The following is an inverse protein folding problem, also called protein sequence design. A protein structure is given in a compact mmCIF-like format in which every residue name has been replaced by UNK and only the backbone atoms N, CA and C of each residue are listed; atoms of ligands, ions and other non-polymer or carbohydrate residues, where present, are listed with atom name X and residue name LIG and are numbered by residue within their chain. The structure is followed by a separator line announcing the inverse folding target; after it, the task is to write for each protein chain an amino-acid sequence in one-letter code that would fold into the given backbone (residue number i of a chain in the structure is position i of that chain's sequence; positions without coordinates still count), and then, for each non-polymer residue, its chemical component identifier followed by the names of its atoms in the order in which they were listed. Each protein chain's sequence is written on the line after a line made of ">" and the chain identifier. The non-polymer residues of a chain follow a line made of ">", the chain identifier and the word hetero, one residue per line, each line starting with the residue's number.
data_IF_589285050755
#
_entry.id   IF_589285050755
#
_cell.length_a   1.000
_cell.length_b   1.000
_cell.length_c   1.000
_cell.angle_alpha   90.00
_cell.angle_beta   90.00
_cell.angle_gamma   90.00
#
_symmetry.space_group_name_H-M   'P 1'
#
loop_
_entity.id
_entity.type
_entity.pdbx_description
1 polymer ?
#
# COMPACT_ATOMS: atom_id res chain seq x y z
N UNK A 1 18.10 -20.74 28.19
CA UNK A 1 17.25 -19.81 27.83
C UNK A 1 17.53 -19.61 26.58
N UNK A 2 16.28 -20.41 25.94
CA UNK A 2 16.55 -20.42 24.31
C UNK A 2 16.22 -19.30 24.15
N UNK A 3 16.67 -18.28 23.27
CA UNK A 3 16.21 -17.40 22.69
C UNK A 3 14.93 -17.99 21.43
N UNK A 4 13.71 -17.72 21.69
CA UNK A 4 12.90 -17.81 20.66
C UNK A 4 13.03 -16.53 19.81
N UNK A 5 13.51 -16.57 19.20
CA UNK A 5 13.44 -15.80 17.73
C UNK A 5 11.93 -15.67 17.58
N UNK A 6 11.83 -13.93 18.12
CA UNK A 6 10.44 -14.20 17.33
C UNK A 6 10.13 -13.73 15.86
N UNK A 7 8.99 -14.97 15.53
CA UNK A 7 8.70 -15.15 14.26
C UNK A 7 8.63 -13.68 13.70
N UNK A 8 9.16 -12.88 12.24
CA UNK A 8 8.78 -11.93 11.94
C UNK A 8 8.47 -11.95 10.57
N UNK A 9 7.46 -11.33 9.99
CA UNK A 9 6.54 -11.16 8.92
C UNK A 9 7.21 -9.68 7.92
N UNK A 10 8.21 -9.63 6.90
CA UNK A 10 8.27 -8.80 6.25
C UNK A 10 6.91 -8.22 4.83
N UNK A 11 6.69 -7.55 5.18
CA UNK A 11 5.92 -7.32 3.44
C UNK A 11 6.35 -5.91 3.26
N UNK A 12 6.19 -6.22 1.65
CA UNK A 12 6.38 -4.44 0.81
C UNK A 12 5.42 -4.14 0.47
N UNK A 13 5.12 -3.30 0.68
CA UNK A 13 3.75 -2.78 -0.19
C UNK A 13 4.06 -1.49 -1.40
N UNK A 14 3.60 -1.60 -2.58
CA UNK A 14 3.55 -0.82 -3.66
C UNK A 14 1.94 -0.08 -3.59
N UNK A 15 1.68 1.23 -3.34
CA UNK A 15 0.69 1.73 -3.43
C UNK A 15 0.18 2.39 -4.50
N UNK A 16 0.00 2.02 -5.83
CA UNK A 16 0.01 2.33 -7.17
C UNK A 16 -1.47 3.56 -7.04
N UNK A 17 -1.38 4.05 -8.03
CA UNK A 17 -2.98 4.84 -8.24
C UNK A 17 -4.39 4.40 -8.60
N UNK A 18 -4.34 3.04 -9.33
CA UNK A 18 -5.04 2.27 -9.74
C UNK A 18 -4.73 0.90 -9.10
N UNK A 19 -3.62 0.22 -9.37
CA UNK A 19 -3.85 -0.81 -8.46
C UNK A 19 -2.37 -1.02 -7.48
N UNK A 20 -3.12 -1.44 -6.37
CA UNK A 20 -1.71 -1.87 -5.40
C UNK A 20 -1.40 -3.18 -5.23
N UNK A 21 -0.08 -3.59 -4.88
CA UNK A 21 0.58 -5.05 -4.44
C UNK A 21 0.93 -5.11 -3.13
N UNK A 22 1.11 -5.97 -2.21
CA UNK A 22 1.22 -6.69 -1.31
C UNK A 22 2.08 -7.81 -1.44
N UNK A 23 3.55 -7.86 -0.80
CA UNK A 23 4.49 -9.47 -0.81
C UNK A 23 4.65 -9.24 0.72
N UNK A 24 4.71 -10.63 1.16
CA UNK A 24 5.40 -11.06 2.31
C UNK A 24 6.50 -12.06 1.90
N UNK A 25 7.60 -11.99 3.11
CA UNK A 25 8.30 -12.80 3.29
C UNK A 25 7.88 -14.19 3.33
N UNK A 26 6.48 -14.71 3.53
CA UNK A 26 6.04 -15.97 3.46
C UNK A 26 5.54 -16.49 2.51
N UNK A 27 6.11 -15.34 1.26
CA UNK A 27 5.71 -16.18 -0.17
C UNK A 27 4.19 -15.39 -0.59
N UNK A 28 3.02 -15.28 0.50
CA UNK A 28 2.01 -14.15 -0.07
C UNK A 28 2.04 -13.74 -1.11
N UNK A 29 1.71 -13.26 -1.94
CA UNK A 29 1.40 -11.44 -2.91
C UNK A 29 0.10 -11.76 -3.61
N UNK A 30 -0.11 -10.07 -3.14
CA UNK A 30 -1.50 -9.80 -3.75
C UNK A 30 -1.74 -8.93 -4.24
N UNK A 31 -2.38 -8.73 -5.05
CA UNK A 31 -3.04 -7.15 -5.87
C UNK A 31 -4.32 -6.93 -5.87
N UNK A 32 -4.81 -5.43 -5.17
CA UNK A 32 -6.05 -4.76 -5.34
C UNK A 32 -6.57 -3.93 -6.25
N UNK A 33 -7.54 -3.51 -6.98
CA UNK A 33 -7.32 -2.53 -7.51
C UNK A 33 -7.52 -1.13 -6.04
N UNK A 34 -6.81 -0.05 -6.33
CA UNK A 34 -6.92 1.08 -5.24
C UNK A 34 -8.03 1.77 -4.93
N UNK A 35 -9.06 1.31 -4.42
CA UNK A 35 -10.65 2.28 -4.53
C UNK A 35 -10.99 1.24 -3.27
N UNK A 36 -11.86 2.38 -2.67
CA UNK A 36 -12.23 1.57 -1.03
C UNK A 36 -14.14 2.41 -1.38
N UNK A 37 -14.92 1.22 -1.00
CA UNK A 37 -16.25 1.94 -0.91
C UNK A 37 -16.70 1.99 -0.04
N UNK A 38 -17.76 2.41 0.39
CA UNK A 38 -18.79 2.64 1.79
C UNK A 38 -20.07 2.68 1.48
N UNK A 39 -21.20 2.18 1.67
CA UNK A 39 -22.28 2.23 1.23
C UNK A 39 -22.71 3.67 1.63
N UNK A 40 -23.11 4.07 0.63
CA UNK A 40 -24.25 5.64 0.67
C UNK A 40 -25.17 5.91 1.70
N UNK A 41 -25.96 4.80 2.50
CA UNK A 41 -26.47 5.22 3.28
C UNK A 41 -27.17 3.67 3.60
N UNK A 42 -28.10 3.84 4.88
CA UNK A 42 -28.91 2.62 6.15
C UNK A 42 -29.23 1.38 4.67
N UNK A 43 -29.89 1.85 3.93
CA UNK A 43 -30.67 0.76 3.30
C UNK A 43 -29.21 -0.34 2.33
N UNK A 44 -28.42 0.99 1.61
CA UNK A 44 -26.95 -0.02 1.06
C UNK A 44 -26.02 -0.70 1.61
N UNK A 45 -25.85 -0.17 3.19
CA UNK A 45 -25.61 -0.94 4.25
C UNK A 45 -25.85 -2.33 4.51
N UNK A 46 -27.51 -2.21 4.88
CA UNK A 46 -28.26 -3.39 5.48
C UNK A 46 -28.30 -4.66 3.72
N UNK A 47 -27.72 -3.79 2.46
CA UNK A 47 -27.97 -4.73 1.56
C UNK A 47 -26.53 -5.51 1.15
N UNK A 48 -25.56 -4.58 1.57
CA UNK A 48 -24.16 -5.20 1.52
C UNK A 48 -23.48 -5.65 2.68
N UNK A 49 -24.13 -5.88 3.55
CA UNK A 49 -23.58 -6.50 5.27
C UNK A 49 -22.25 -6.20 5.43
N UNK A 50 -21.77 -5.06 4.46
CA UNK A 50 -20.40 -5.04 5.33
C UNK A 50 -20.53 -3.40 4.86
N UNK A 51 -19.66 -2.24 6.07
CA UNK A 51 -19.19 -1.26 6.31
C UNK A 51 -18.11 -0.09 5.41
N UNK A 52 -17.31 -0.90 4.96
CA UNK A 52 -16.43 -1.00 3.75
C UNK A 52 -16.06 -2.25 2.54
N UNK A 53 -16.08 -1.51 1.34
CA UNK A 53 -15.54 -2.56 0.04
C UNK A 53 -14.33 -2.20 0.06
N UNK A 54 -13.37 -3.32 -0.72
CA UNK A 54 -12.25 -2.92 -1.18
C UNK A 54 -11.98 -3.26 -2.41
N UNK A 55 -11.50 -3.05 -3.89
CA UNK A 55 -11.04 -3.32 -4.87
C UNK A 55 -12.51 -3.64 -6.02
N UNK A 56 -12.06 -4.80 -6.39
CA UNK A 56 -13.24 -5.44 -7.61
C UNK A 56 -14.57 -5.32 -6.33
N UNK A 57 -15.01 -5.27 -5.24
CA UNK A 57 -16.28 -5.47 -4.48
C UNK A 57 -16.41 -4.06 -4.42
N UNK A 58 -15.58 -3.47 -4.29
CA UNK A 58 -16.30 -1.50 -4.44
C UNK A 58 -16.49 -1.37 -5.94
N UNK A 59 -16.06 -1.69 -6.46
CA UNK A 59 -16.56 -1.63 -7.94
C UNK A 59 -17.40 -1.69 -8.38
N UNK A 60 -17.51 -3.45 -7.93
CA UNK A 60 -19.36 -4.03 -8.56
C UNK A 60 -20.43 -3.68 -7.46
N UNK A 61 -20.37 -2.89 -6.81
CA UNK A 61 -20.87 -2.76 -6.04
C UNK A 61 -21.27 -0.60 -5.92
N UNK A 62 -20.24 -0.20 -7.12
CA UNK A 62 -20.31 1.31 -7.22
C UNK A 62 -21.80 2.13 -7.06
N UNK A 63 -22.93 1.64 -7.15
CA UNK A 63 -24.04 2.15 -7.73
C UNK A 63 -25.12 2.03 -5.99
N UNK A 64 -24.45 1.08 -4.95
CA UNK A 64 -24.67 1.55 -3.75
C UNK A 64 -23.60 1.71 -2.56
N UNK A 65 -22.27 2.22 -2.94
CA UNK A 65 -21.45 2.78 -2.71
C UNK A 65 -20.96 4.08 -3.06
N UNK A 66 -20.50 5.51 -1.93
CA UNK A 66 -19.24 6.26 -2.42
C UNK A 66 -17.98 5.75 -2.14
N UNK A 67 -17.46 5.90 -3.40
CA UNK A 67 -16.03 5.71 -4.39
C UNK A 67 -15.00 6.19 -3.65
N UNK A 68 -14.00 5.80 -2.96
CA UNK A 68 -12.63 6.46 -2.32
C UNK A 68 -12.05 5.99 -3.36
N UNK A 69 -10.56 7.08 -4.15
CA UNK A 69 -9.53 6.80 -4.73
C UNK A 69 -8.56 7.67 -4.02
N UNK A 70 -7.91 6.81 -2.61
CA UNK A 70 -6.85 7.46 -1.53
C UNK A 70 -6.16 7.65 -2.57
N UNK A 71 -5.07 7.43 -3.68
CA UNK A 71 -3.81 7.16 -3.98
C UNK A 71 -4.42 7.92 -5.11
N UNK A 72 -3.29 9.34 -5.69
CA UNK A 72 -3.25 10.18 -6.61
C UNK A 72 -1.87 10.28 -7.17
N UNK A 73 -1.69 10.09 -7.86
CA UNK A 73 0.19 10.54 -8.84
C UNK A 73 0.92 9.33 -7.82
N UNK A 74 0.85 8.94 -7.27
CA UNK A 74 1.37 7.67 -6.39
C UNK A 74 1.99 8.05 -4.92
N UNK A 75 0.49 8.99 -4.35
CA UNK A 75 1.19 9.53 -3.63
C UNK A 75 -0.60 9.48 -2.59
N UNK A 76 -0.47 9.34 -1.10
CA UNK A 76 -2.12 9.87 -0.12
C UNK A 76 -2.54 10.83 -0.06
N UNK A 77 -3.98 11.07 -0.67
CA UNK A 77 -4.56 12.09 -0.73
C UNK A 77 -4.99 12.58 0.37
N UNK A 78 -4.62 14.21 0.61
CA UNK A 78 -4.70 14.95 2.01
C UNK A 78 -6.23 14.89 2.94
N UNK A 79 -6.90 15.17 2.33
CA UNK A 79 -8.14 14.96 2.73
C UNK A 79 -8.44 13.70 3.72
N UNK A 80 -9.35 14.62 5.06
CA UNK A 80 -9.61 13.70 5.73
C UNK A 80 -10.26 12.12 5.51
N UNK A 81 -11.19 12.31 4.70
CA UNK A 81 -11.59 11.01 3.58
C UNK A 81 -11.13 10.28 2.82
N UNK A 82 -10.11 10.83 2.55
CA UNK A 82 -9.08 9.91 1.05
C UNK A 82 -7.95 9.20 2.61
N UNK A 83 -7.79 10.51 3.59
CA UNK A 83 -6.54 9.56 4.35
C UNK A 83 -7.04 8.35 5.25
N UNK A 84 -8.47 8.72 5.58
CA UNK A 84 -8.80 7.06 6.16
C UNK A 84 -9.54 6.35 5.53
N UNK A 85 -9.50 6.06 3.91
CA UNK A 85 -9.97 5.45 2.95
C UNK A 85 -8.77 4.53 2.72
N UNK A 86 -7.32 5.72 2.68
CA UNK A 86 -6.53 5.25 2.60
C UNK A 86 -5.60 3.75 3.60
N UNK A 87 -5.82 4.05 4.96
CA UNK A 87 -5.36 3.84 5.95
C UNK A 87 -6.54 2.12 6.00
N UNK A 88 -7.95 2.40 5.59
CA UNK A 88 -8.45 1.28 5.85
C UNK A 88 -8.27 0.33 4.77
N UNK A 89 -7.37 1.01 3.33
CA UNK A 89 -6.81 0.31 3.00
C UNK A 89 -6.03 -0.51 2.59
N UNK A 90 -4.92 0.30 3.41
CA UNK A 90 -3.82 -0.23 3.51
C UNK A 90 -3.89 -1.41 4.87
N UNK A 91 -4.79 -1.50 6.00
CA UNK A 91 -5.25 -2.42 6.48
C UNK A 91 -5.17 -3.45 6.07
N UNK A 92 -6.51 -3.76 4.75
CA UNK A 92 -6.97 -4.67 4.42
C UNK A 92 -5.75 -5.15 3.11
N UNK A 93 -4.90 -4.82 2.86
CA UNK A 93 -4.00 -5.14 2.28
C UNK A 93 -2.79 -5.99 3.28
N UNK A 94 -2.62 -5.42 3.99
CA UNK A 94 -1.64 -6.44 5.50
C UNK A 94 -2.50 -7.38 5.78
N UNK A 95 -4.35 -7.29 6.16
CA UNK A 95 -4.80 -8.64 6.48
C UNK A 95 -4.66 -9.90 5.11
N UNK A 96 -4.55 -9.42 4.17
CA UNK A 96 -4.34 -10.72 2.84
C UNK A 96 -3.47 -11.49 3.23
N UNK A 97 -2.22 -10.94 4.05
CA UNK A 97 -0.75 -11.89 3.85
C UNK A 97 -0.69 -12.73 5.80
N UNK A 98 -2.04 -12.85 6.10
CA UNK A 98 -2.00 -13.74 7.50
C UNK A 98 -1.36 -12.71 8.25
N UNK A 99 -0.68 -11.92 8.91
CA UNK A 99 -0.27 -11.18 9.58
C UNK A 99 -0.27 -11.79 11.21
N UNK A 100 -1.72 -12.05 11.66
CA UNK A 100 -1.63 -12.59 12.77
C UNK A 100 -0.80 -13.77 13.24
N UNK A 101 -0.39 -14.52 12.09
CA UNK A 101 0.35 -15.73 12.57
C UNK A 101 1.94 -15.62 12.81
N UNK A 102 2.51 -14.14 12.93
CA UNK A 102 3.72 -14.01 13.60
C UNK A 102 3.72 -12.85 14.76
N UNK A 103 4.79 -13.19 15.53
CA UNK A 103 4.90 -11.95 16.52
C UNK A 103 4.60 -10.57 16.23
N UNK A 104 5.53 -9.95 14.98
CA UNK A 104 6.29 -8.72 14.52
C UNK A 104 6.01 -8.60 13.06
N UNK A 105 5.26 -7.57 12.89
CA UNK A 105 5.18 -7.47 11.24
C UNK A 105 5.98 -6.19 10.77
N UNK A 106 6.84 -6.32 9.66
CA UNK A 106 7.95 -5.27 9.50
C UNK A 106 7.45 -4.80 7.86
N UNK A 107 7.12 -3.49 7.73
CA UNK A 107 6.55 -2.86 6.52
C UNK A 107 7.81 -2.11 5.51
N UNK A 108 7.91 -2.62 4.30
CA UNK A 108 8.57 -1.42 3.51
C UNK A 108 7.49 -0.91 2.28
N UNK A 109 7.28 0.48 2.28
CA UNK A 109 6.39 1.18 1.37
C UNK A 109 7.17 1.52 0.25
N UNK A 110 7.39 1.72 -0.65
CA UNK A 110 7.33 2.50 -2.24
C UNK A 110 6.48 3.93 -2.21
N UNK A 111 7.83 4.68 -2.74
CA UNK A 111 7.12 5.78 -2.94
C UNK A 111 7.71 6.93 -4.28
N UNK A 112 7.08 7.24 -4.98
CA UNK A 112 7.50 8.37 -6.47
C UNK A 112 8.57 8.84 -5.94
N UNK A 113 10.01 9.04 -6.15
CA UNK A 113 11.30 9.55 -6.23
C UNK A 113 11.07 11.19 -6.19
N UNK A 114 9.96 12.20 -6.68
CA UNK A 114 10.07 13.14 -6.13
C UNK A 114 9.06 13.56 -5.74
N UNK A 115 8.04 12.87 -4.65
CA UNK A 115 7.39 13.03 -3.33
C UNK A 115 7.82 14.15 -2.30
N UNK A 116 6.88 15.11 -1.63
CA UNK A 116 7.36 15.84 -0.77
C UNK A 116 7.34 15.23 0.52
N UNK A 117 8.18 16.02 1.66
CA UNK A 117 8.47 15.07 2.79
C UNK A 117 6.82 14.72 3.31
N UNK A 118 5.88 15.46 3.49
CA UNK A 118 4.40 15.64 3.73
C UNK A 118 4.08 14.52 3.16
N UNK A 119 3.89 14.08 1.81
CA UNK A 119 3.78 12.95 0.94
C UNK A 119 3.99 12.14 1.69
N UNK A 120 5.33 11.62 1.98
CA UNK A 120 6.44 10.56 3.05
C UNK A 120 5.78 10.06 4.00
N UNK A 121 5.11 11.61 5.10
CA UNK A 121 4.84 11.35 6.09
C UNK A 121 2.96 10.98 6.18
N UNK A 122 2.72 11.00 5.06
CA UNK A 122 0.96 10.77 5.01
C UNK A 122 1.47 9.21 4.80
N UNK A 123 1.77 8.53 3.65
CA UNK A 123 2.77 7.19 3.11
C UNK A 123 2.90 6.45 4.86
N UNK A 124 3.58 6.72 5.59
CA UNK A 124 4.03 6.34 6.62
C UNK A 124 2.65 6.23 7.95
N UNK A 125 1.92 7.48 7.83
CA UNK A 125 1.01 7.70 8.74
C UNK A 125 -0.41 6.81 8.41
N UNK A 126 -0.55 5.87 6.67
CA UNK A 126 -1.33 4.96 6.69
C UNK A 126 -1.13 3.49 7.35
N UNK A 127 0.61 3.09 7.21
CA UNK A 127 0.89 2.18 7.91
C UNK A 127 0.91 2.12 9.65
N UNK A 128 0.85 3.26 10.05
CA UNK A 128 1.24 3.69 11.75
C UNK A 128 0.28 3.08 12.56
N UNK A 129 0.44 2.03 13.73
CA UNK A 129 -0.64 1.51 14.28
C UNK A 129 -0.85 -0.06 13.19
N UNK A 130 0.04 -0.33 12.38
CA UNK A 130 -0.29 -1.46 11.72
C UNK A 130 0.84 -2.58 11.83
N UNK A 131 1.91 -1.85 11.26
CA UNK A 131 3.45 -2.66 11.26
C UNK A 131 4.14 -2.53 12.78
N UNK A 132 5.26 -3.17 13.60
CA UNK A 132 5.96 -3.03 14.20
C UNK A 132 6.99 -1.40 13.76
N UNK A 133 7.70 -1.40 12.56
CA UNK A 133 8.52 -0.78 11.88
C UNK A 133 8.00 -0.49 10.44
N UNK A 134 8.38 0.60 9.74
CA UNK A 134 8.38 1.27 8.44
C UNK A 134 9.35 1.88 8.07
N UNK A 135 9.93 1.16 6.66
CA UNK A 135 10.79 1.68 5.58
C UNK A 135 9.66 2.09 4.61
N UNK A 136 10.41 3.79 4.48
CA UNK A 136 10.20 3.83 2.73
C UNK A 136 11.29 3.99 2.31
N UNK A 137 10.67 3.56 0.78
CA UNK A 137 12.13 3.77 -0.24
C UNK A 137 11.50 4.33 -1.63
N UNK A 138 12.41 4.83 -2.18
CA UNK A 138 11.41 5.04 -3.87
C UNK A 138 11.53 3.44 -4.72
N UNK A 139 10.20 3.83 -5.55
CA UNK A 139 10.10 2.83 -6.30
C UNK A 139 11.00 2.50 -7.29
N UNK A 140 11.82 3.74 -7.87
CA UNK A 140 12.83 3.33 -8.41
C UNK A 140 14.26 2.27 -8.03
N UNK A 141 14.45 2.66 -6.79
CA UNK A 141 15.09 2.19 -6.12
C UNK A 141 14.75 0.64 -5.63
N UNK A 142 13.65 0.18 -5.68
CA UNK A 142 13.23 -0.68 -4.65
C UNK A 142 12.87 -1.96 -6.29
N UNK A 143 12.81 -1.13 -7.34
CA UNK A 143 13.03 -2.22 -8.51
C UNK A 143 14.32 -2.53 -9.32
N UNK A 144 15.19 -1.44 -9.11
CA UNK A 144 16.97 -1.93 -8.94
C UNK A 144 17.45 -2.41 -8.29
N UNK A 145 16.88 -2.99 -7.00
CA UNK A 145 17.52 -3.70 -5.92
C UNK A 145 16.66 -5.08 -6.11
N UNK A 146 15.97 -4.95 -6.59
CA UNK A 146 15.16 -6.45 -7.06
C UNK A 146 15.61 -7.28 -8.30
N UNK A 147 16.26 -6.21 -9.18
CA UNK A 147 16.56 -6.98 -10.54
C UNK A 147 18.30 -7.23 -10.30
N UNK A 148 19.21 -6.26 -9.03
CA UNK A 148 20.10 -6.92 -8.41
C UNK A 148 21.34 -5.37 -9.28
N UNK A 149 20.56 -4.62 -9.66
CA UNK A 149 20.96 -3.42 -10.74
C UNK A 149 21.52 -2.13 -9.91
N UNK A 150 21.82 -2.02 -8.89
CA UNK A 150 22.21 -1.03 -7.99
C UNK A 150 23.25 -0.32 -8.03
N UNK A 151 24.61 -0.81 -8.78
CA UNK A 151 25.66 -0.36 -9.03
C UNK A 151 25.81 0.59 -10.18
N UNK A 152 24.66 1.29 -10.77
CA UNK A 152 24.57 2.06 -12.34
C UNK A 152 23.44 1.47 -13.31
N UNK A 153 22.43 2.27 -12.84
CA UNK A 153 21.09 1.90 -13.48
C UNK A 153 20.29 3.10 -13.95
N UNK A 154 19.51 3.06 -14.94
CA UNK A 154 18.42 4.00 -15.04
C UNK A 154 17.05 3.19 -15.13
N UNK A 155 16.47 3.66 -14.38
CA UNK A 155 14.80 3.13 -13.87
C UNK A 155 13.89 4.04 -14.69
N UNK A 156 13.03 3.01 -15.88
CA UNK A 156 12.25 4.36 -15.99
C UNK A 156 10.95 3.32 -15.72
N UNK A 157 10.34 3.70 -14.93
CA UNK A 157 8.80 3.57 -14.19
C UNK A 157 7.75 4.13 -15.15
N UNK A 158 6.86 3.35 -15.63
CA UNK A 158 5.48 4.05 -16.14
C UNK A 158 4.25 3.05 -15.52
N UNK A 159 3.77 3.93 -14.46
CA UNK A 159 2.27 3.60 -13.62
C UNK A 159 1.47 4.34 -14.60
N UNK A 160 0.05 4.04 -13.55
CA UNK A 160 -1.16 4.68 -14.25
C UNK A 160 -0.95 6.14 -14.04
N UNK A 161 -0.98 6.78 -13.08
CA UNK A 161 -0.40 8.29 -12.49
C UNK A 161 0.75 8.57 -12.07
N UNK A 162 1.88 8.19 -13.00
CA UNK A 162 3.18 8.70 -12.95
C UNK A 162 4.05 8.11 -13.97
N UNK A 163 4.71 8.98 -14.22
CA UNK A 163 6.21 8.10 -14.97
C UNK A 163 7.13 8.75 -14.31
N UNK A 164 8.32 7.91 -13.70
CA UNK A 164 9.19 8.24 -12.96
C UNK A 164 10.36 7.69 -14.00
N UNK A 165 11.82 8.67 -13.79
CA UNK A 165 12.56 8.57 -14.24
C UNK A 165 13.82 8.64 -13.77
N UNK A 166 14.33 7.43 -13.17
CA UNK A 166 15.47 7.46 -12.15
C UNK A 166 16.94 7.05 -12.25
N UNK A 167 18.30 7.79 -12.33
CA UNK A 167 19.56 7.26 -12.14
C UNK A 167 19.99 7.18 -10.92
N UNK A 168 20.11 5.86 -10.57
CA UNK A 168 20.45 4.72 -9.35
C UNK A 168 22.26 4.38 -9.41
N UNK A 169 23.20 5.30 -8.57
CA UNK A 169 24.25 5.21 -8.57
C UNK A 169 24.71 4.38 -7.60
N UNK A 170 24.90 3.37 -7.45
CA UNK A 170 26.08 2.65 -6.03
C UNK A 170 27.18 3.70 -6.13
N UNK A 171 27.83 3.35 -4.73
CA UNK A 171 29.32 3.76 -3.97
C UNK A 171 30.32 2.78 -4.30
#
# INVERSE_FOLDING_TARGET
>A
MVNEMSDRLYVGIDLGTFQSTIASSAGAMHSVETVVGRPKDPVARNFLKRDVLFGADALKNKLACNLYRPMAAGVAQDDEANLAAAKAFVSHLIETVDPEEFDEVFGVICSPSHVSFTDKSNLVATLRGQVNAIMVVTEPFATAFAIGEIGGSIVVDIGAGTTDIARIHGT
#
